data_IF_320353690058
#
_entry.id   IF_320353690058
#
_cell.length_a   1.000
_cell.length_b   1.000
_cell.length_c   1.000
_cell.angle_alpha   90.00
_cell.angle_beta   90.00
_cell.angle_gamma   90.00
#
_symmetry.space_group_name_H-M   'P 1'
#
loop_
_entity.id
_entity.type
_entity.pdbx_description
1 polymer ?
#
# COMPACT_ATOMS: atom_id res chain seq x y z
N UNK A 1 -11.18 16.12 -21.53
CA UNK A 1 -12.06 14.65 -20.73
C UNK A 1 -11.62 14.51 -19.45
N UNK A 2 -11.92 15.21 -18.31
CA UNK A 2 -12.04 14.49 -16.77
C UNK A 2 -12.98 13.75 -16.99
N UNK A 3 -12.58 12.30 -16.32
CA UNK A 3 -13.67 11.26 -15.98
C UNK A 3 -12.78 10.85 -14.83
N UNK A 4 -14.29 10.70 -13.89
CA UNK A 4 -13.83 10.16 -12.84
C UNK A 4 -14.35 8.99 -13.01
N UNK A 5 -14.20 7.67 -12.26
CA UNK A 5 -14.19 6.42 -12.99
C UNK A 5 -15.50 5.61 -13.29
N UNK A 6 -16.74 6.46 -13.30
CA UNK A 6 -18.16 6.40 -13.07
C UNK A 6 -18.29 6.96 -14.84
N UNK A 7 -17.59 7.95 -15.52
CA UNK A 7 -18.03 8.56 -16.63
C UNK A 7 -17.52 7.89 -17.78
N UNK A 8 -16.85 6.67 -17.51
CA UNK A 8 -16.48 6.09 -19.02
C UNK A 8 -17.33 4.53 -19.26
N UNK A 9 -17.84 4.56 -19.05
CA UNK A 9 -19.03 3.56 -19.13
C UNK A 9 -19.79 3.87 -20.43
N UNK A 10 -19.69 3.89 -21.75
CA UNK A 10 -20.35 4.07 -22.75
C UNK A 10 -20.02 5.16 -23.82
N UNK A 11 -19.04 5.65 -23.37
CA UNK A 11 -18.07 6.89 -24.43
C UNK A 11 -16.76 5.84 -24.65
N UNK A 12 -17.06 5.72 -26.07
CA UNK A 12 -15.53 5.26 -26.49
C UNK A 12 -14.59 6.06 -26.97
N UNK A 13 -13.39 6.70 -25.81
CA UNK A 13 -12.60 7.41 -25.41
C UNK A 13 -11.36 6.96 -26.14
N UNK A 14 -11.09 7.26 -27.73
CA UNK A 14 -9.86 6.96 -28.25
C UNK A 14 -9.15 7.82 -28.05
N UNK A 15 -7.47 7.51 -27.85
CA UNK A 15 -6.77 8.35 -28.08
C UNK A 15 -6.46 9.17 -26.86
N UNK A 16 -6.09 8.82 -25.28
CA UNK A 16 -6.16 9.36 -24.05
C UNK A 16 -4.86 10.22 -24.53
N UNK A 17 -4.63 11.04 -24.44
CA UNK A 17 -3.16 11.83 -24.14
C UNK A 17 -2.90 12.07 -23.02
N UNK A 18 -4.06 11.81 -22.02
CA UNK A 18 -3.17 12.43 -20.52
C UNK A 18 -4.39 11.87 -19.62
N UNK A 19 -3.99 11.27 -18.70
CA UNK A 19 -4.17 10.35 -17.34
C UNK A 19 -4.15 11.15 -16.36
N UNK A 20 -4.89 11.79 -15.33
CA UNK A 20 -4.80 12.38 -14.46
C UNK A 20 -4.92 11.51 -12.81
N UNK A 21 -4.68 11.36 -12.06
CA UNK A 21 -4.57 10.31 -11.10
C UNK A 21 -4.78 11.66 -9.49
N UNK A 22 -6.24 11.95 -9.08
CA UNK A 22 -6.40 13.12 -8.89
C UNK A 22 -6.34 12.54 -7.13
N UNK A 23 -6.75 11.30 -6.63
CA UNK A 23 -6.55 10.64 -5.90
C UNK A 23 -5.41 9.16 -6.22
N UNK A 24 -4.83 9.20 -4.96
CA UNK A 24 -3.89 7.61 -5.19
C UNK A 24 -4.96 6.27 -5.38
N UNK A 25 -4.25 5.27 -6.14
CA UNK A 25 -5.71 4.05 -6.29
C UNK A 25 -4.76 3.52 -4.69
N UNK A 26 -5.76 2.39 -4.65
CA UNK A 26 -5.82 1.41 -3.20
C UNK A 26 -4.19 0.61 -3.32
N UNK A 27 -3.69 0.13 -4.67
CA UNK A 27 -2.90 -0.43 -4.63
C UNK A 27 -2.30 -0.45 -6.47
N UNK A 28 -0.76 -0.75 -5.93
CA UNK A 28 0.07 -0.34 -7.63
C UNK A 28 -0.59 -1.16 -9.09
N UNK A 29 -1.19 -2.17 -8.63
CA UNK A 29 -1.68 -3.13 -10.22
C UNK A 29 -2.63 -2.02 -10.84
N UNK A 30 -3.73 -0.89 -9.79
CA UNK A 30 -4.64 -0.45 -10.34
C UNK A 30 -4.26 1.43 -11.16
N UNK A 31 -3.21 1.47 -10.30
CA UNK A 31 -2.06 2.20 -10.93
C UNK A 31 -2.18 1.91 -12.10
N UNK A 32 -0.97 1.00 -12.34
CA UNK A 32 -0.99 0.26 -13.45
C UNK A 32 -2.09 0.52 -14.99
N UNK A 33 -2.89 -0.58 -14.00
CA UNK A 33 -4.56 -0.26 -15.27
C UNK A 33 -4.72 1.17 -15.84
N UNK A 34 -4.59 1.81 -14.71
CA UNK A 34 -5.30 3.62 -14.94
C UNK A 34 -4.78 3.97 -16.16
N UNK A 35 -3.19 4.44 -15.67
CA UNK A 35 -2.27 4.78 -16.53
C UNK A 35 -2.26 4.79 -17.99
N UNK A 36 -2.55 2.73 -17.88
CA UNK A 36 -2.35 2.25 -19.27
C UNK A 36 -3.61 2.89 -20.09
N UNK A 37 -4.16 3.69 -19.79
CA UNK A 37 -5.28 4.43 -20.68
C UNK A 37 -4.51 5.20 -21.54
N UNK A 38 -3.58 5.88 -21.48
CA UNK A 38 -3.07 6.73 -22.61
C UNK A 38 -1.53 5.94 -22.82
N UNK A 39 -0.96 6.19 -23.84
CA UNK A 39 0.28 5.81 -24.54
C UNK A 39 0.39 4.45 -25.08
N UNK A 40 -0.96 4.25 -25.68
CA UNK A 40 -1.64 3.17 -26.90
C UNK A 40 -1.06 3.31 -28.70
N UNK A 41 -0.76 2.29 -28.98
CA UNK A 41 -0.68 2.17 -30.39
C UNK A 41 0.58 2.83 -31.13
N UNK A 42 1.72 3.12 -29.99
CA UNK A 42 3.26 3.51 -30.12
C UNK A 42 2.96 5.07 -30.32
N UNK A 43 1.87 5.45 -29.71
CA UNK A 43 1.86 6.73 -29.28
C UNK A 43 2.34 7.36 -27.68
N UNK A 44 2.37 8.93 -27.59
CA UNK A 44 3.15 8.96 -26.40
C UNK A 44 2.03 9.62 -25.25
N UNK A 45 1.94 9.20 -24.23
CA UNK A 45 1.07 9.77 -23.03
C UNK A 45 1.70 9.79 -22.19
N UNK A 46 0.83 11.16 -21.26
CA UNK A 46 1.45 11.62 -20.38
C UNK A 46 0.52 11.42 -18.54
N UNK A 47 1.05 10.28 -17.55
CA UNK A 47 0.19 10.14 -16.83
C UNK A 47 0.67 11.39 -15.60
N UNK A 48 0.01 12.02 -14.80
CA UNK A 48 0.31 12.68 -13.28
C UNK A 48 -0.55 12.42 -12.24
N UNK A 49 0.20 11.76 -11.13
CA UNK A 49 -0.58 11.67 -10.01
C UNK A 49 -0.23 12.25 -9.10
N UNK A 50 -1.34 12.48 -8.26
CA UNK A 50 -1.61 13.50 -7.05
C UNK A 50 -1.00 12.40 -5.77
N UNK A 51 0.01 13.02 -5.34
CA UNK A 51 0.55 11.44 -4.02
C UNK A 51 0.49 12.33 -2.88
N UNK A 52 0.22 12.06 -2.04
CA UNK A 52 0.31 12.73 -0.90
C UNK A 52 0.63 11.82 0.70
N UNK A 53 1.12 12.40 2.03
CA UNK A 53 1.39 11.66 2.90
C UNK A 53 0.14 10.69 3.52
N UNK A 54 -0.87 10.70 3.34
CA UNK A 54 -1.71 9.58 3.13
C UNK A 54 -1.89 8.23 2.61
N UNK A 55 -1.09 8.25 1.24
CA UNK A 55 -0.69 6.92 0.99
C UNK A 55 0.92 6.65 0.84
N UNK A 56 1.42 7.43 1.94
CA UNK A 56 2.72 6.67 2.40
C UNK A 56 2.85 5.27 2.23
N UNK A 57 1.94 4.80 2.69
CA UNK A 57 1.94 3.27 2.52
C UNK A 57 2.14 2.42 1.33
N UNK A 58 1.90 3.06 -0.08
CA UNK A 58 1.95 2.56 -1.26
C UNK A 58 3.43 3.16 -1.84
N UNK A 59 4.02 4.07 -1.05
CA UNK A 59 5.34 4.83 -1.93
C UNK A 59 6.36 4.20 -2.39
N UNK A 60 6.45 2.79 -1.48
CA UNK A 60 7.42 1.81 -1.80
C UNK A 60 7.12 1.24 -3.17
N UNK A 61 6.01 0.53 -3.51
CA UNK A 61 5.55 0.18 -4.59
C UNK A 61 5.51 0.82 -6.07
N UNK A 62 5.04 2.55 -5.63
CA UNK A 62 5.00 3.26 -6.91
C UNK A 62 6.53 3.62 -7.10
N UNK A 63 7.36 4.28 -6.11
CA UNK A 63 9.23 4.33 -6.66
C UNK A 63 9.60 2.78 -7.58
N UNK A 64 8.96 1.42 -6.99
CA UNK A 64 9.51 0.03 -7.95
C UNK A 64 8.97 0.35 -9.17
N UNK A 65 7.87 0.52 -9.24
CA UNK A 65 7.31 0.89 -10.70
C UNK A 65 8.03 2.62 -11.56
N UNK A 66 7.73 2.76 -11.14
CA UNK A 66 8.92 4.29 -11.57
C UNK A 66 9.86 3.76 -11.87
N UNK A 67 10.75 3.29 -10.56
CA UNK A 67 12.03 2.74 -11.64
C UNK A 67 12.68 1.72 -12.78
N UNK A 68 11.58 0.83 -12.29
CA UNK A 68 11.61 0.23 -13.85
C UNK A 68 11.18 0.37 -15.01
N UNK A 69 10.22 1.43 -14.79
CA UNK A 69 9.59 2.24 -15.85
C UNK A 69 10.74 3.26 -16.32
N UNK A 70 11.70 3.04 -15.48
CA UNK A 70 13.29 4.55 -16.01
C UNK A 70 12.68 5.78 -15.91
N UNK A 71 11.87 6.17 -15.18
CA UNK A 71 11.28 7.70 -15.04
C UNK A 71 12.05 8.45 -13.71
N UNK A 72 12.20 9.61 -14.04
CA UNK A 72 12.15 10.00 -12.71
C UNK A 72 11.70 10.34 -11.62
N UNK A 73 12.26 10.31 -10.26
CA UNK A 73 11.63 9.98 -9.23
C UNK A 73 11.85 10.98 -8.62
N UNK A 74 10.66 11.85 -8.00
CA UNK A 74 10.82 12.90 -7.29
C UNK A 74 10.97 12.68 -5.88
N UNK A 75 12.54 13.46 -5.45
CA UNK A 75 13.02 13.06 -4.18
C UNK A 75 12.05 12.89 -3.18
N UNK A 76 11.09 13.77 -3.02
CA UNK A 76 10.10 13.68 -1.77
C UNK A 76 9.23 12.43 -1.69
N UNK A 77 9.17 12.16 -2.91
CA UNK A 77 8.27 10.22 -3.25
C UNK A 77 9.39 9.58 -2.55
N UNK A 78 10.51 9.33 -2.88
CA UNK A 78 11.61 8.66 -2.37
C UNK A 78 12.05 8.98 -1.15
N UNK A 79 11.82 9.52 -0.33
CA UNK A 79 12.26 10.26 1.01
C UNK A 79 10.67 9.38 1.77
N UNK A 80 9.53 9.40 1.46
CA UNK A 80 8.21 9.04 1.62
C UNK A 80 8.57 7.32 2.05
N UNK A 81 8.92 6.83 0.88
CA UNK A 81 9.66 5.19 0.97
C UNK A 81 10.25 4.91 2.56
N UNK A 82 11.03 5.85 3.45
CA UNK A 82 12.14 5.71 4.26
C UNK A 82 11.02 6.02 5.36
N UNK A 83 10.22 6.45 5.11
CA UNK A 83 9.02 6.51 6.67
C UNK A 83 8.05 5.64 7.06
N UNK A 84 7.14 4.81 5.90
CA UNK A 84 6.59 3.76 5.30
C UNK A 84 7.24 2.94 6.87
N UNK A 85 8.17 2.72 7.47
CA UNK A 85 8.81 1.39 7.85
C UNK A 85 8.75 1.92 9.31
N UNK A 86 7.75 2.64 10.13
CA UNK A 86 8.01 2.78 11.29
C UNK A 86 6.55 3.47 12.17
N UNK A 87 5.88 2.28 12.74
CA UNK A 87 4.33 2.34 13.07
C UNK A 87 4.07 1.15 13.69
N UNK A 88 4.83 -0.06 13.98
CA UNK A 88 4.20 -1.30 14.44
C UNK A 88 5.13 -1.78 15.87
N UNK A 89 5.97 -1.25 16.00
CA UNK A 89 7.03 -1.62 17.17
C UNK A 89 5.98 -1.57 18.75
N UNK A 90 5.13 -2.30 18.54
CA UNK A 90 4.40 -2.73 19.54
C UNK A 90 5.08 -3.85 20.65
N UNK A 91 6.57 -3.60 21.09
CA UNK A 91 6.61 -4.22 22.58
C UNK A 91 6.59 -5.57 22.83
N UNK A 92 7.54 -6.54 22.19
CA UNK A 92 8.09 -7.86 22.70
C UNK A 92 8.32 -7.63 24.13
N UNK A 93 7.95 -7.68 24.53
CA UNK A 93 8.44 -7.79 26.69
C UNK A 93 7.11 -8.82 27.22
N UNK A 94 7.04 -10.53 26.29
CA UNK A 94 6.66 -11.49 26.99
C UNK A 94 7.83 -11.91 27.53
N UNK A 95 8.70 -11.81 28.87
CA UNK A 95 10.08 -12.37 29.15
C UNK A 95 9.96 -13.52 29.53
N UNK A 96 10.74 -14.60 29.17
CA UNK A 96 11.18 -15.83 29.53
C UNK A 96 11.63 -16.22 30.84
N UNK A 97 10.81 -16.53 31.82
CA UNK A 97 11.66 -17.05 33.03
C UNK A 97 11.78 -16.17 34.01
N UNK A 98 12.06 -17.63 35.32
CA UNK A 98 11.86 -17.23 36.77
C UNK A 98 11.29 -16.75 37.92
N UNK A 99 10.70 -18.01 38.61
CA UNK A 99 9.72 -17.83 40.10
C UNK A 99 9.13 -18.88 39.92
N UNK A 100 9.20 -20.17 40.24
CA UNK A 100 10.07 -20.28 42.14
C UNK A 100 9.30 -20.83 42.85
N UNK A 101 9.34 -22.10 43.22
CA UNK A 101 9.02 -22.89 44.43
C UNK A 101 7.97 -23.42 44.64
N UNK A 102 7.50 -24.90 44.75
CA UNK A 102 6.86 -24.84 46.30
C UNK A 102 5.48 -24.89 47.00
N UNK A 103 4.64 -25.56 46.62
CA UNK A 103 3.45 -25.45 47.95
C UNK A 103 2.22 -26.51 47.04
N UNK A 104 2.00 -27.94 47.70
CA UNK A 104 1.87 -28.64 48.66
C UNK A 104 0.41 -28.34 49.52
N UNK A 105 -0.53 -29.32 49.22
CA UNK A 105 -1.84 -29.10 50.28
C UNK A 105 -2.60 -29.71 49.30
N UNK A 106 -3.59 -30.62 49.01
CA UNK A 106 -4.09 -31.21 50.08
C UNK A 106 -5.62 -31.89 49.77
N UNK A 107 -5.77 -33.11 48.95
CA UNK A 107 -6.37 -33.87 49.98
C UNK A 107 -7.80 -34.31 50.43
N UNK A 108 -8.49 -35.53 50.06
CA UNK A 108 -10.05 -35.77 49.70
C UNK A 108 -10.40 -35.86 48.57
N UNK A 109 -11.34 -36.82 48.00
CA UNK A 109 -11.85 -37.92 48.42
C UNK A 109 -12.99 -38.19 47.81
N UNK A 110 -13.96 -39.26 47.09
CA UNK A 110 -14.76 -39.65 47.16
C UNK A 110 -15.95 -39.49 45.96
N UNK A 111 -15.94 -40.73 45.33
CA UNK A 111 -17.30 -41.13 45.12
C UNK A 111 -18.70 -40.40 44.51
N UNK A 112 -18.85 -40.65 43.01
CA UNK A 112 -20.20 -41.98 42.75
C UNK A 112 -21.11 -40.85 42.98
N UNK A 113 -21.39 -40.53 42.04
CA UNK A 113 -23.20 -40.81 40.87
C UNK A 113 -23.08 -40.91 39.93
#
# INVERSE_FOLDING_TARGET
>A
MVATDVASRGIDVRNITHVLNYDYPNNSEDYIHRIGRTGRAGQKGTAITLFTTDNQKQARDLVNVLTEAKQVIDPRLAEMTRFGGGGGGGRGYGGRGYGGGRGRGGGGGGRRW
#
